data_IF_143732963423
#
_entry.id   IF_143732963423
#
_cell.length_a   1.000
_cell.length_b   1.000
_cell.length_c   1.000
_cell.angle_alpha   90.00
_cell.angle_beta   90.00
_cell.angle_gamma   90.00
#
_symmetry.space_group_name_H-M   'P 1'
#
loop_
_entity.id
_entity.type
_entity.pdbx_description
1 polymer ?
#
# COMPACT_ATOMS: atom_id res chain seq x y z
N UNK A 1 -14.09 -24.63 15.24
CA UNK A 1 -13.45 -23.66 14.52
C UNK A 1 -14.03 -22.60 14.06
N UNK A 2 -13.96 -21.21 13.97
CA UNK A 2 -15.12 -20.26 13.30
C UNK A 2 -14.07 -19.63 12.44
N UNK A 3 -14.42 -19.88 11.09
CA UNK A 3 -13.74 -19.49 9.68
C UNK A 3 -14.34 -18.03 9.90
N UNK A 4 -13.49 -17.25 10.04
CA UNK A 4 -14.11 -15.90 10.00
C UNK A 4 -14.33 -15.75 8.21
N UNK A 5 -15.18 -14.71 7.72
CA UNK A 5 -15.63 -14.53 6.44
C UNK A 5 -15.16 -13.47 6.62
N UNK A 6 -13.81 -13.52 6.11
CA UNK A 6 -13.37 -12.12 5.39
C UNK A 6 -14.25 -11.49 4.01
N UNK A 7 -15.19 -11.15 4.17
CA UNK A 7 -15.94 -10.37 3.88
C UNK A 7 -16.26 -9.21 3.41
N UNK A 8 -15.63 -8.04 3.40
CA UNK A 8 -15.39 -6.89 3.37
C UNK A 8 -16.56 -5.79 2.39
N UNK A 9 -16.83 -7.06 1.58
CA UNK A 9 -18.61 -5.93 1.14
C UNK A 9 -19.56 -7.13 1.33
N UNK A 10 -19.81 -7.20 1.95
CA UNK A 10 -21.14 -7.98 2.44
C UNK A 10 -22.66 -7.79 1.14
N UNK A 11 -22.20 -6.49 0.59
CA UNK A 11 -23.35 -5.88 -0.23
C UNK A 11 -22.93 -6.71 -2.18
N UNK A 12 -21.43 -7.55 -2.16
CA UNK A 12 -21.22 -8.27 -3.07
C UNK A 12 -22.02 -9.67 -3.37
N UNK A 13 -22.14 -10.37 -1.96
CA UNK A 13 -22.53 -11.31 -1.82
C UNK A 13 -24.50 -11.59 -2.31
N UNK A 14 -24.99 -10.72 -2.41
CA UNK A 14 -26.69 -10.55 -2.30
C UNK A 14 -26.77 -9.69 -3.74
N UNK A 15 -25.79 -9.66 -4.67
CA UNK A 15 -26.18 -9.54 -6.27
C UNK A 15 -26.39 -11.44 -7.05
N UNK A 16 -27.60 -11.25 -7.78
CA UNK A 16 -27.52 -12.25 -8.75
C UNK A 16 -26.28 -12.27 -9.79
N UNK A 17 -25.52 -13.59 -9.99
CA UNK A 17 -23.89 -13.38 -10.77
C UNK A 17 -24.60 -13.45 -12.38
N UNK A 18 -25.96 -13.24 -12.79
CA UNK A 18 -26.29 -13.43 -14.63
C UNK A 18 -25.86 -11.93 -14.76
N UNK A 19 -25.46 -10.81 -14.39
CA UNK A 19 -24.58 -9.64 -14.89
C UNK A 19 -23.67 -9.15 -15.21
N UNK A 20 -22.15 -10.23 -14.69
CA UNK A 20 -20.84 -9.44 -14.25
C UNK A 20 -20.70 -9.21 -15.72
N UNK A 21 -20.55 -7.44 -15.58
CA UNK A 21 -19.67 -6.99 -16.94
C UNK A 21 -18.11 -7.21 -16.87
N UNK A 22 -18.05 -8.72 -16.90
CA UNK A 22 -16.49 -8.75 -17.08
C UNK A 22 -15.60 -8.07 -17.65
N UNK A 23 -16.19 -7.33 -19.19
CA UNK A 23 -15.25 -6.48 -20.09
C UNK A 23 -15.24 -4.97 -18.92
N UNK A 24 -15.87 -4.68 -18.78
CA UNK A 24 -16.30 -3.55 -18.14
C UNK A 24 -15.45 -3.15 -16.82
N UNK A 25 -15.49 -4.17 -16.05
CA UNK A 25 -14.42 -5.20 -14.95
C UNK A 25 -12.37 -4.78 -14.98
N UNK A 26 -12.85 -6.03 -16.47
CA UNK A 26 -11.40 -5.78 -17.03
C UNK A 26 -10.86 -4.59 -17.45
N UNK A 27 -11.46 -3.64 -17.96
CA UNK A 27 -11.30 -2.35 -18.20
C UNK A 27 -10.87 -1.56 -17.34
N UNK A 28 -11.67 -1.43 -16.50
CA UNK A 28 -11.86 -0.70 -14.53
C UNK A 28 -9.94 -1.42 -14.38
N UNK A 29 -9.81 -2.73 -14.14
CA UNK A 29 -8.57 -3.18 -14.10
C UNK A 29 -7.75 -2.86 -14.80
N UNK A 30 -7.37 -2.77 -16.02
CA UNK A 30 -6.07 -2.46 -16.92
C UNK A 30 -6.32 -0.60 -16.50
N UNK A 31 -6.94 -0.09 -16.14
CA UNK A 31 -7.12 1.64 -16.35
C UNK A 31 -6.38 2.07 -14.98
N UNK A 32 -6.60 0.72 -14.08
CA UNK A 32 -6.25 0.91 -12.25
C UNK A 32 -4.75 0.45 -12.56
N UNK A 33 -4.33 -0.52 -13.29
CA UNK A 33 -3.27 -1.19 -13.46
C UNK A 33 -2.00 0.56 -13.88
N UNK A 34 -2.32 0.88 -15.17
CA UNK A 34 -1.59 2.14 -15.87
C UNK A 34 -2.03 3.45 -14.53
N UNK A 35 -3.01 3.96 -13.99
CA UNK A 35 -3.08 4.77 -12.92
C UNK A 35 -2.05 4.16 -11.84
N UNK A 36 -1.89 3.38 -11.30
CA UNK A 36 -0.67 2.56 -10.55
C UNK A 36 0.61 3.05 -11.26
N UNK A 37 1.00 2.53 -12.18
CA UNK A 37 1.84 2.72 -12.97
C UNK A 37 2.96 3.89 -13.10
N UNK A 38 1.67 4.57 -13.90
CA UNK A 38 2.04 5.78 -13.71
C UNK A 38 2.94 6.74 -12.39
N UNK A 39 1.44 6.56 -11.53
CA UNK A 39 2.04 7.40 -10.48
C UNK A 39 3.15 6.75 -9.63
N UNK A 40 3.20 5.58 -9.60
CA UNK A 40 4.35 5.46 -9.15
C UNK A 40 5.83 4.57 -10.19
N UNK A 41 5.71 5.39 -11.30
CA UNK A 41 7.09 5.58 -12.31
C UNK A 41 8.39 6.02 -11.67
N UNK A 42 7.85 7.02 -10.47
CA UNK A 42 9.49 7.51 -10.19
C UNK A 42 10.16 6.57 -9.29
N UNK A 43 9.15 5.80 -8.76
CA UNK A 43 9.25 4.96 -7.78
C UNK A 43 10.35 3.51 -8.53
N UNK A 44 10.43 3.25 -9.80
CA UNK A 44 11.09 2.14 -10.60
C UNK A 44 12.51 2.55 -10.37
N UNK A 45 12.65 4.19 -10.58
CA UNK A 45 13.78 4.71 -10.97
C UNK A 45 14.91 4.36 -9.33
N UNK A 46 14.31 4.20 -8.11
CA UNK A 46 14.82 3.88 -6.88
C UNK A 46 14.66 2.49 -6.77
N UNK A 47 14.04 1.28 -7.54
CA UNK A 47 14.38 0.28 -7.61
C UNK A 47 15.19 -0.88 -6.66
N UNK A 48 16.56 -0.70 -7.26
CA UNK A 48 17.97 -0.37 -6.68
C UNK A 48 17.84 -0.46 -5.48
N UNK A 49 17.53 1.10 -4.92
CA UNK A 49 17.42 1.23 -3.57
C UNK A 49 16.93 0.57 -2.82
N UNK A 50 15.63 -0.06 -3.09
CA UNK A 50 14.56 -0.78 -2.34
C UNK A 50 14.93 -2.41 -2.33
N UNK A 51 15.86 -3.03 -3.48
CA UNK A 51 16.05 -3.86 -3.49
C UNK A 51 16.65 -4.70 -2.22
N UNK A 52 17.70 -4.28 -1.62
CA UNK A 52 18.79 -4.68 -0.35
C UNK A 52 17.64 -4.73 0.78
N UNK A 53 17.13 -3.54 1.22
CA UNK A 53 16.09 -3.08 2.28
C UNK A 53 15.13 -4.27 2.28
N UNK A 54 14.71 -4.53 1.50
CA UNK A 54 13.32 -5.55 1.01
C UNK A 54 13.47 -6.78 1.47
N UNK A 55 14.44 -7.71 0.47
CA UNK A 55 15.02 -8.86 1.05
C UNK A 55 16.73 -8.80 1.10
N UNK A 56 17.36 -8.59 2.47
CA UNK A 56 18.88 -8.78 2.42
C UNK A 56 19.21 -10.31 2.40
N UNK A 57 18.47 -10.94 2.70
CA UNK A 57 18.69 -12.69 2.54
C UNK A 57 18.98 -13.31 1.01
N UNK A 58 18.62 -12.43 0.25
CA UNK A 58 18.44 -12.79 -1.81
C UNK A 58 19.28 -11.93 -2.27
N UNK A 59 19.92 -11.09 -2.21
CA UNK A 59 21.27 -10.22 -2.52
C UNK A 59 22.65 -10.87 -2.61
N UNK A 60 23.33 -11.09 -3.42
CA UNK A 60 24.55 -11.60 -3.52
C UNK A 60 25.43 -10.66 -3.03
N UNK A 61 26.21 -10.75 -1.89
CA UNK A 61 27.27 -9.66 -1.16
C UNK A 61 28.43 -9.31 -2.13
N UNK A 62 28.68 -10.01 -2.84
CA UNK A 62 29.68 -9.65 -4.27
C UNK A 62 29.10 -8.68 -5.43
N UNK A 63 28.16 -8.85 -5.27
CA UNK A 63 27.45 -7.58 -6.50
C UNK A 63 26.82 -6.29 -5.43
N UNK A 64 26.87 -6.27 -4.03
CA UNK A 64 26.86 -5.42 -3.44
C UNK A 64 27.63 -4.36 -3.44
N UNK A 65 27.44 -2.66 -3.10
CA UNK A 65 28.34 -1.60 -2.64
C UNK A 65 28.80 -2.55 -1.55
N UNK A 66 30.39 -2.11 -1.62
CA UNK A 66 31.64 -2.57 -0.85
C UNK A 66 30.91 -1.98 1.29
N UNK A 67 30.21 -1.18 0.87
CA UNK A 67 29.58 -0.82 2.49
C UNK A 67 28.65 -2.04 3.05
N UNK A 68 28.38 -2.64 2.40
CA UNK A 68 27.30 -3.76 2.76
C UNK A 68 27.78 -5.17 2.58
N UNK A 69 29.17 -5.73 2.15
CA UNK A 69 29.24 -6.56 1.84
C UNK A 69 29.36 -7.61 3.07
N UNK A 70 30.51 -6.78 4.20
CA UNK A 70 30.57 -7.85 5.58
C UNK A 70 29.50 -7.78 6.14
N UNK A 71 28.54 -6.82 6.47
CA UNK A 71 26.73 -6.54 7.14
C UNK A 71 25.91 -7.72 6.39
N UNK A 72 26.03 -7.96 5.02
CA UNK A 72 25.23 -9.00 4.14
C UNK A 72 25.76 -10.49 4.31
N UNK A 73 27.10 -10.65 4.77
CA UNK A 73 27.85 -11.87 4.96
C UNK A 73 27.52 -12.61 6.37
N UNK A 74 27.76 -11.55 7.58
CA UNK A 74 26.88 -12.06 8.73
C UNK A 74 25.81 -12.11 8.96
N UNK A 75 24.86 -11.47 8.42
CA UNK A 75 23.31 -11.34 8.47
C UNK A 75 22.69 -12.81 7.70
N UNK A 76 23.51 -13.10 6.60
CA UNK A 76 23.21 -14.36 5.75
C UNK A 76 24.13 -15.60 6.30
N UNK A 77 24.69 -15.91 7.13
CA UNK A 77 25.15 -16.68 7.74
C UNK A 77 23.99 -16.58 9.30
N UNK A 78 23.85 -15.78 9.36
CA UNK A 78 22.68 -15.89 10.65
C UNK A 78 21.61 -16.30 10.80
N UNK A 79 21.36 -18.06 10.93
CA UNK A 79 19.90 -18.71 10.89
C UNK A 79 19.23 -18.04 11.57
N UNK A 80 19.14 -17.59 12.71
CA UNK A 80 17.85 -17.08 13.43
C UNK A 80 17.49 -15.90 12.64
N UNK A 81 18.74 -15.04 12.69
CA UNK A 81 18.17 -13.77 11.76
C UNK A 81 16.93 -13.73 10.62
N UNK A 82 17.71 -14.79 9.86
CA UNK A 82 16.55 -15.97 8.41
C UNK A 82 15.56 -16.01 8.52
N UNK A 83 15.43 -16.69 9.86
CA UNK A 83 14.14 -17.21 10.60
C UNK A 83 13.02 -16.15 10.84
N UNK A 84 13.49 -15.37 11.93
CA UNK A 84 12.84 -14.20 12.52
C UNK A 84 12.54 -13.33 11.12
N UNK A 85 13.26 -13.21 10.14
CA UNK A 85 12.77 -12.29 8.62
C UNK A 85 11.20 -13.08 8.52
N UNK A 86 11.21 -14.51 7.77
CA UNK A 86 10.54 -15.19 7.61
C UNK A 86 9.05 -15.01 8.79
N UNK A 87 9.37 -14.99 10.37
CA UNK A 87 8.14 -15.30 10.87
C UNK A 87 7.02 -13.47 11.41
N UNK A 88 8.17 -12.88 11.28
CA UNK A 88 7.90 -11.17 11.94
C UNK A 88 7.62 -10.47 10.68
N UNK A 89 7.94 -10.46 9.43
CA UNK A 89 8.12 -9.61 8.09
C UNK A 89 8.60 -8.42 8.43
N UNK A 90 9.00 -7.64 7.33
CA UNK A 90 9.79 -6.81 7.07
C UNK A 90 10.11 -5.47 8.60
N UNK A 91 8.98 -5.16 8.86
CA UNK A 91 9.20 -4.10 10.15
C UNK A 91 9.23 -4.24 11.55
N UNK A 92 8.78 -5.18 11.40
CA UNK A 92 8.76 -6.23 12.94
C UNK A 92 10.75 -6.66 12.70
N UNK A 93 11.13 -7.32 11.81
CA UNK A 93 12.28 -7.57 11.93
C UNK A 93 13.25 -6.60 11.87
N UNK A 94 13.37 -5.33 10.96
CA UNK A 94 14.44 -4.32 11.06
C UNK A 94 14.45 -3.53 12.60
N UNK A 95 12.96 -3.70 13.30
CA UNK A 95 12.77 -2.64 14.72
C UNK A 95 13.16 -3.59 15.73
N UNK A 96 13.19 -5.33 15.57
CA UNK A 96 13.03 -5.61 16.93
C UNK A 96 14.74 -6.66 16.65
N UNK A 97 15.08 -7.28 15.95
CA UNK A 97 16.08 -8.52 15.07
C UNK A 97 17.34 -7.83 15.01
N UNK A 98 17.48 -6.56 14.43
CA UNK A 98 18.86 -5.76 13.46
C UNK A 98 18.96 -5.04 14.26
N UNK A 99 19.83 -5.06 15.05
CA UNK A 99 21.27 -4.50 15.66
C UNK A 99 21.98 -3.01 15.08
N UNK A 100 21.41 -2.09 15.34
CA UNK A 100 22.07 -1.03 14.58
C UNK A 100 23.92 -1.10 14.58
N UNK A 101 24.19 -1.68 15.81
CA UNK A 101 25.32 -1.48 15.93
C UNK A 101 26.44 -2.57 15.24
N UNK A 102 25.43 -3.75 14.72
CA UNK A 102 25.93 -4.59 13.83
C UNK A 102 25.82 -4.10 12.55
N UNK A 103 24.60 -3.70 12.33
CA UNK A 103 24.25 -3.47 10.76
C UNK A 103 24.37 -2.18 10.55
N UNK A 104 24.78 -0.95 10.54
CA UNK A 104 24.49 0.26 11.06
C UNK A 104 23.93 0.67 9.20
N UNK A 105 24.80 -0.16 8.36
CA UNK A 105 24.46 0.33 6.81
C UNK A 105 23.28 -0.02 6.24
N UNK A 106 22.97 -1.42 6.65
CA UNK A 106 21.42 -1.60 6.29
C UNK A 106 20.71 -1.33 7.02
N UNK A 107 20.82 -0.84 8.67
CA UNK A 107 19.80 -0.59 8.75
C UNK A 107 19.22 1.40 8.69
N UNK A 108 20.23 1.77 8.47
CA UNK A 108 19.80 3.13 8.38
C UNK A 108 19.12 3.12 6.60
N UNK A 109 19.20 2.29 5.69
CA UNK A 109 18.63 2.13 4.52
C UNK A 109 17.54 1.41 4.53
N UNK A 110 17.12 0.81 5.24
CA UNK A 110 16.12 0.21 5.86
C UNK A 110 15.08 1.32 6.28
N UNK A 111 15.56 2.14 7.25
CA UNK A 111 15.04 3.07 7.99
C UNK A 111 14.21 4.28 6.92
N UNK A 112 15.32 4.40 6.05
CA UNK A 112 14.87 5.10 4.83
C UNK A 112 13.58 4.60 4.16
N UNK A 113 13.94 3.43 3.46
CA UNK A 113 13.15 2.49 3.05
C UNK A 113 11.49 2.34 3.37
N UNK A 114 11.43 1.66 4.56
CA UNK A 114 10.03 2.29 5.59
C UNK A 114 9.38 3.23 6.04
N UNK A 115 10.13 4.39 5.71
CA UNK A 115 9.87 6.05 5.94
C UNK A 115 9.03 6.50 4.75
N UNK A 116 9.58 5.97 3.16
CA UNK A 116 8.81 5.83 2.14
C UNK A 116 7.18 4.87 1.87
N UNK A 117 7.02 4.27 2.54
CA UNK A 117 5.75 3.12 2.89
C UNK A 117 5.15 3.86 4.30
N UNK A 118 5.61 3.89 5.34
CA UNK A 118 5.14 4.54 6.31
C UNK A 118 4.21 5.99 5.63
N UNK A 119 4.92 6.69 4.96
CA UNK A 119 3.85 7.79 4.06
C UNK A 119 2.75 7.31 3.98
N UNK A 120 2.91 6.16 3.10
CA UNK A 120 1.42 5.40 2.34
C UNK A 120 0.76 5.11 3.19
N UNK A 121 0.94 4.47 4.61
CA UNK A 121 0.59 4.01 5.46
C UNK A 121 -0.45 5.10 6.43
N UNK A 122 0.53 5.82 6.94
CA UNK A 122 -0.28 7.48 7.37
C UNK A 122 -0.63 7.87 6.40
N UNK A 123 -0.46 8.15 5.01
CA UNK A 123 -1.36 8.62 4.02
C UNK A 123 -3.22 8.09 3.67
N UNK A 124 -3.03 6.79 3.88
CA UNK A 124 -4.00 5.95 3.64
C UNK A 124 -4.86 6.15 5.17
N UNK A 125 -4.65 5.94 6.19
CA UNK A 125 -4.88 6.31 7.21
C UNK A 125 -5.67 8.03 7.69
N UNK A 126 -4.37 8.70 6.60
CA UNK A 126 -5.15 10.22 6.79
C UNK A 126 -6.43 10.64 5.93
N UNK A 127 -6.35 9.95 4.36
CA UNK A 127 -7.18 9.64 4.00
C UNK A 127 -8.56 9.12 3.93
N UNK A 128 -8.41 7.74 4.85
CA UNK A 128 -9.48 6.98 5.66
C UNK A 128 -10.12 8.03 6.66
N UNK A 129 -8.94 8.51 7.30
CA UNK A 129 -9.91 9.52 8.60
C UNK A 129 -10.35 10.70 8.02
N UNK A 130 -10.03 11.42 7.38
CA UNK A 130 -10.38 13.32 7.05
C UNK A 130 -10.80 13.20 6.32
N UNK A 131 -11.96 12.61 5.15
CA UNK A 131 -12.64 12.85 4.23
C UNK A 131 -13.73 12.03 4.16
N UNK A 132 -14.79 12.18 5.12
CA UNK A 132 -16.35 12.12 4.98
C UNK A 132 -16.65 12.40 3.69
N UNK A 133 -15.94 13.11 2.95
CA UNK A 133 -16.45 13.54 1.26
C UNK A 133 -16.22 11.89 0.56
N UNK A 134 -14.81 11.47 1.04
CA UNK A 134 -14.39 10.42 -0.20
C UNK A 134 -15.61 8.97 0.12
N UNK A 135 -16.23 8.76 1.56
CA UNK A 135 -17.31 7.81 2.07
C UNK A 135 -18.21 8.28 1.10
N UNK A 136 -18.94 9.59 1.34
CA UNK A 136 -19.98 9.81 0.48
C UNK A 136 -19.65 9.70 -0.98
N UNK A 137 -18.73 9.71 -1.39
CA UNK A 137 -18.00 10.41 -2.96
C UNK A 137 -18.24 8.80 -3.45
N UNK A 138 -18.07 7.62 -2.73
CA UNK A 138 -18.32 5.99 -3.53
C UNK A 138 -19.27 5.98 -3.05
N UNK A 139 -20.04 6.25 -1.87
CA UNK A 139 -21.45 5.82 -2.03
C UNK A 139 -22.42 6.71 -3.34
N UNK A 140 -22.16 7.91 -3.56
CA UNK A 140 -22.65 8.47 -5.14
C UNK A 140 -22.32 7.24 -6.19
N UNK A 141 -21.01 7.38 -6.02
CA UNK A 141 -20.64 6.45 -7.59
C UNK A 141 -21.03 5.42 -7.73
N UNK A 142 -21.08 4.55 -6.23
CA UNK A 142 -21.53 2.98 -6.17
C UNK A 142 -23.09 2.88 -6.28
N UNK A 143 -23.75 3.67 -6.08
CA UNK A 143 -25.30 3.76 -6.21
C UNK A 143 -26.30 4.01 -7.18
N UNK A 144 -26.92 3.37 -7.12
CA UNK A 144 -27.94 3.98 -8.52
C UNK A 144 -28.84 5.46 -7.96
N UNK A 145 -28.61 5.48 -6.93
CA UNK A 145 -29.45 6.78 -6.74
C UNK A 145 -29.17 7.94 -7.32
N UNK A 146 -30.18 9.22 -8.47
CA UNK A 146 -29.70 9.56 -9.12
C UNK A 146 -30.08 11.03 -8.09
N UNK A 147 -28.99 12.22 -8.36
CA UNK A 147 -29.21 13.34 -7.87
C UNK A 147 -31.02 13.83 -8.24
N UNK A 148 -31.50 14.52 -6.63
CA UNK A 148 -33.01 15.25 -6.71
C UNK A 148 -32.68 16.19 -7.14
N UNK A 149 -32.21 16.75 -8.55
CA UNK A 149 -31.96 18.25 -8.87
C UNK A 149 -32.74 19.06 -8.64
N UNK A 150 -34.52 18.38 -8.94
CA UNK A 150 -35.73 19.55 -8.22
C UNK A 150 -35.58 19.82 -7.04
N UNK A 151 -35.33 19.08 -5.76
CA UNK A 151 -35.30 19.16 -4.38
C UNK A 151 -33.68 20.25 -3.99
N UNK A 152 -32.94 19.97 -4.56
CA UNK A 152 -31.49 20.86 -4.80
C UNK A 152 -31.64 22.19 -5.55
N UNK A 153 -32.43 22.57 -6.83
CA UNK A 153 -32.71 23.61 -7.36
C UNK A 153 -33.98 24.21 -6.13
N UNK A 154 -34.64 24.07 -5.40
CA UNK A 154 -35.81 24.36 -4.42
C UNK A 154 -35.20 24.92 -3.08
N UNK A 155 -33.37 24.47 -2.55
CA UNK A 155 -33.19 24.75 -1.47
C UNK A 155 -31.89 25.98 -1.76
N UNK A 156 -31.85 26.30 -3.10
CA UNK A 156 -30.47 26.73 -3.51
C UNK A 156 -31.01 28.41 -2.74
N UNK A 157 -30.12 28.50 -2.17
CA UNK A 157 -29.85 30.42 -1.86
C UNK A 157 -29.17 31.08 -2.74
N UNK A 158 -29.46 31.88 -3.53
CA UNK A 158 -28.32 32.21 -4.20
C UNK A 158 -28.01 33.51 -3.84
N UNK A 159 -26.84 33.90 -3.20
CA UNK A 159 -26.34 35.07 -2.87
C UNK A 159 -26.36 35.70 -4.09
N UNK A 160 -27.04 36.90 -3.71
CA UNK A 160 -26.62 38.22 -4.41
C UNK A 160 -25.95 39.01 -4.21
N UNK A 161 -25.04 39.06 -5.12
CA UNK A 161 -23.66 40.19 -5.27
C UNK A 161 -24.15 41.86 -5.44
N UNK A 162 -23.05 42.27 -4.35
CA UNK A 162 -23.72 43.73 -4.01
C UNK A 162 -23.07 44.50 -5.07
#
# INVERSE_FOLDING_TARGET
MVQKKVTHCAILSTRFVDTVQHEKYNELLVKLIDGFQQRFQGFKKHNDFMKLPSNPFNVDPTEAADKYQMELIDLQNNNDLKRSFVEHGLLTFYKCYISSESYPNLTEDAKKFIALFGSTYCCEQLFLLKDGRLTASLRIATSNVGADIEYLYKRKQCQISH
#
